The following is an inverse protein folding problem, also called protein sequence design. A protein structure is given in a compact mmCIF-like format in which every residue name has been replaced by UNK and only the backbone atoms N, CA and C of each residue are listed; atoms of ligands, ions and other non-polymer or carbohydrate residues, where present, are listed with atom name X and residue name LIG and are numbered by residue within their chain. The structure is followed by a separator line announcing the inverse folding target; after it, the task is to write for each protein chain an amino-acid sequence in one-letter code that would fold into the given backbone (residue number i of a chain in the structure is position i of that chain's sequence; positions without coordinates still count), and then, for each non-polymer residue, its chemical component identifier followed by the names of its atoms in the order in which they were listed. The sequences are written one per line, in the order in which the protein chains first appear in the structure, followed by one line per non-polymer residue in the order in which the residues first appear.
data_IF_880292078800
#
_entry.id   IF_880292078800
#
_cell.length_a   1.000
_cell.length_b   1.000
_cell.length_c   1.000
_cell.angle_alpha   90.00
_cell.angle_beta   90.00
_cell.angle_gamma   90.00
#
_symmetry.space_group_name_H-M   'P 1'
#
loop_
_entity.id
_entity.type
_entity.pdbx_description
1 polymer ?
#
# COMPACT_ATOMS: atom_id res chain seq x y z
N UNK A 1 23.70 -26.08 -27.32
CA UNK A 1 23.78 -25.10 -26.23
C UNK A 1 24.26 -24.98 -25.17
N UNK A 2 24.06 -25.60 -24.14
CA UNK A 2 24.47 -25.85 -22.71
C UNK A 2 25.53 -26.81 -22.77
N UNK A 3 25.79 -27.98 -23.49
CA UNK A 3 26.95 -28.75 -23.69
C UNK A 3 28.16 -28.19 -24.37
N UNK A 4 27.65 -27.20 -24.99
CA UNK A 4 28.91 -26.59 -26.16
C UNK A 4 29.53 -24.97 -24.57
N UNK A 5 28.27 -24.77 -23.70
CA UNK A 5 29.19 -23.94 -22.61
C UNK A 5 30.08 -24.63 -21.91
N UNK A 6 29.56 -25.47 -22.14
CA UNK A 6 30.73 -26.81 -20.71
C UNK A 6 32.04 -26.96 -21.64
N UNK A 7 31.65 -27.30 -22.91
CA UNK A 7 33.29 -27.38 -23.50
C UNK A 7 34.43 -26.03 -23.45
N UNK A 8 34.25 -24.68 -23.31
CA UNK A 8 34.62 -23.56 -22.85
C UNK A 8 36.15 -24.11 -21.63
N UNK A 9 37.47 -23.65 -22.66
CA UNK A 9 38.35 -23.72 -21.54
C UNK A 9 38.68 -22.96 -20.50
N UNK A 10 37.95 -21.95 -20.56
CA UNK A 10 37.70 -21.12 -19.25
C UNK A 10 36.52 -20.99 -18.31
N UNK A 11 36.38 -21.06 -17.14
CA UNK A 11 35.13 -21.47 -16.18
C UNK A 11 34.40 -20.38 -16.13
N UNK A 12 34.97 -18.95 -16.09
CA UNK A 12 34.37 -17.79 -16.22
C UNK A 12 33.69 -17.23 -17.39
N UNK A 13 34.30 -17.99 -18.58
CA UNK A 13 34.10 -17.78 -20.05
C UNK A 13 32.48 -19.12 -20.34
N UNK A 14 32.52 -19.95 -19.17
CA UNK A 14 31.43 -21.19 -19.26
C UNK A 14 30.11 -20.80 -19.02
N UNK A 15 30.83 -19.88 -17.16
CA UNK A 15 29.73 -19.36 -16.36
C UNK A 15 28.89 -18.10 -17.60
N UNK A 16 29.45 -17.38 -17.88
CA UNK A 16 28.80 -16.29 -18.79
C UNK A 16 27.83 -16.89 -19.65
N UNK A 17 28.27 -18.12 -20.79
CA UNK A 17 27.27 -18.46 -21.58
C UNK A 17 26.03 -19.14 -20.39
N UNK A 18 26.13 -20.22 -20.04
CA UNK A 18 25.39 -20.46 -18.61
C UNK A 18 24.70 -19.54 -18.37
N UNK A 19 24.97 -18.45 -17.51
CA UNK A 19 24.23 -17.44 -17.26
C UNK A 19 23.21 -16.89 -18.48
N UNK A 20 23.09 -16.58 -19.46
CA UNK A 20 22.55 -16.32 -20.91
C UNK A 20 21.61 -17.22 -21.27
N UNK A 21 21.98 -18.59 -21.20
CA UNK A 21 20.99 -19.80 -21.09
C UNK A 21 20.25 -20.03 -20.07
N UNK A 22 20.28 -18.86 -18.80
CA UNK A 22 19.92 -19.59 -17.72
C UNK A 22 18.67 -18.39 -17.24
N UNK A 23 17.46 -18.45 -17.83
CA UNK A 23 16.30 -17.38 -17.72
C UNK A 23 15.94 -16.94 -16.43
N UNK A 24 15.66 -18.13 -15.71
CA UNK A 24 15.59 -17.99 -14.20
C UNK A 24 16.24 -18.16 -13.44
N UNK A 25 17.35 -17.89 -13.73
CA UNK A 25 18.83 -18.01 -12.60
C UNK A 25 19.72 -19.27 -12.40
N UNK A 26 20.85 -18.81 -12.64
CA UNK A 26 21.67 -20.66 -12.58
C UNK A 26 22.30 -20.27 -10.98
N UNK A 27 21.94 -21.64 -10.52
CA UNK A 27 22.25 -22.10 -9.17
C UNK A 27 23.58 -22.20 -8.95
N UNK A 28 24.54 -21.12 -8.44
CA UNK A 28 26.12 -21.54 -8.57
C UNK A 28 26.46 -22.62 -7.76
N UNK A 29 25.76 -23.12 -6.42
CA UNK A 29 26.29 -24.43 -5.81
C UNK A 29 25.95 -25.74 -6.36
N UNK A 30 24.95 -25.53 -7.39
CA UNK A 30 24.89 -26.71 -8.19
C UNK A 30 26.16 -26.59 -8.98
N UNK A 31 26.41 -25.50 -9.90
CA UNK A 31 27.43 -25.69 -10.78
C UNK A 31 28.93 -25.50 -10.04
N UNK A 32 29.44 -25.15 -8.88
CA UNK A 32 30.65 -25.75 -8.42
C UNK A 32 30.55 -26.95 -8.07
N UNK A 33 29.53 -27.47 -7.86
CA UNK A 33 29.49 -29.41 -7.73
C UNK A 33 29.95 -30.08 -8.71
N UNK A 34 29.19 -29.62 -9.98
CA UNK A 34 29.19 -29.81 -11.30
C UNK A 34 30.70 -29.65 -11.94
N UNK A 35 31.62 -28.83 -11.74
CA UNK A 35 32.57 -28.09 -11.91
C UNK A 35 34.12 -29.14 -11.39
N UNK A 36 33.27 -29.07 -10.31
CA UNK A 36 34.58 -29.95 -9.34
C UNK A 36 35.68 -28.73 -8.86
N UNK A 37 35.52 -27.79 -9.27
CA UNK A 37 36.68 -26.97 -8.09
C UNK A 37 36.71 -26.17 -6.96
N UNK A 38 37.76 -26.31 -6.86
CA UNK A 38 37.85 -25.44 -5.30
C UNK A 38 37.18 -24.07 -5.24
N UNK A 39 36.49 -23.91 -3.78
CA UNK A 39 35.80 -23.09 -3.21
C UNK A 39 36.44 -20.93 -4.06
N UNK A 40 37.72 -21.20 -3.95
CA UNK A 40 38.79 -20.21 -4.03
C UNK A 40 38.70 -19.88 -5.37
N UNK A 41 38.32 -21.04 -6.71
CA UNK A 41 38.67 -20.59 -8.03
C UNK A 41 37.34 -20.72 -8.53
N UNK A 42 36.29 -21.00 -7.99
CA UNK A 42 34.49 -21.06 -8.29
C UNK A 42 34.74 -19.83 -7.98
N UNK A 43 35.07 -19.03 -7.22
CA UNK A 43 34.30 -17.81 -6.46
C UNK A 43 35.48 -16.79 -7.42
N UNK A 44 36.79 -16.65 -7.68
CA UNK A 44 37.32 -16.36 -8.57
C UNK A 44 36.43 -16.44 -9.93
N UNK A 45 36.36 -17.16 -10.76
CA UNK A 45 35.66 -17.16 -11.91
C UNK A 45 34.04 -16.62 -11.55
N UNK A 46 33.19 -16.52 -10.58
CA UNK A 46 32.56 -15.73 -10.45
C UNK A 46 31.94 -14.36 -10.37
N UNK A 47 33.64 -13.89 -10.07
CA UNK A 47 34.14 -12.77 -9.56
C UNK A 47 34.64 -11.88 -11.21
N UNK A 48 34.66 -12.92 -12.26
CA UNK A 48 35.02 -12.46 -13.21
C UNK A 48 34.03 -11.84 -14.04
N UNK A 49 33.33 -12.05 -13.89
CA UNK A 49 31.61 -12.40 -14.43
C UNK A 49 30.60 -11.34 -13.97
N UNK A 50 30.31 -10.25 -14.09
CA UNK A 50 28.89 -9.58 -14.09
C UNK A 50 27.79 -10.15 -14.27
N UNK A 51 27.55 -10.28 -12.80
CA UNK A 51 26.38 -11.05 -12.15
C UNK A 51 25.39 -10.24 -11.11
N UNK A 52 24.12 -10.06 -10.90
CA UNK A 52 23.17 -10.45 -9.87
C UNK A 52 23.09 -11.47 -8.94
N UNK A 53 23.38 -11.90 -7.95
CA UNK A 53 23.65 -12.85 -7.26
C UNK A 53 22.08 -13.09 -5.98
N UNK A 54 21.29 -13.57 -5.94
CA UNK A 54 20.31 -13.88 -5.06
C UNK A 54 20.70 -15.04 -4.23
N UNK A 55 20.54 -15.05 -2.73
CA UNK A 55 20.88 -16.26 -1.63
C UNK A 55 19.03 -16.36 -1.29
N UNK A 56 19.13 -18.05 -1.74
CA UNK A 56 17.85 -18.87 -0.87
C UNK A 56 17.48 -19.72 -0.01
N UNK A 57 18.37 -19.34 1.21
CA UNK A 57 18.11 -20.66 2.23
C UNK A 57 19.44 -21.05 1.53
N UNK A 58 19.43 -22.15 1.27
CA UNK A 58 21.36 -22.78 0.70
C UNK A 58 21.32 -22.72 -1.09
N UNK A 59 20.32 -22.24 -1.63
CA UNK A 59 21.01 -21.95 -2.92
C UNK A 59 21.36 -20.53 -3.73
N UNK A 60 22.42 -20.45 -4.41
CA UNK A 60 22.23 -18.93 -4.72
C UNK A 60 22.18 -18.69 -6.04
N UNK A 61 21.01 -17.94 -6.74
CA UNK A 61 20.93 -17.94 -8.46
C UNK A 61 21.48 -16.93 -8.67
N UNK A 62 22.04 -17.00 -9.81
CA UNK A 62 22.98 -16.04 -10.52
C UNK A 62 21.89 -15.52 -11.87
N UNK A 63 22.16 -14.50 -12.30
CA UNK A 63 21.76 -13.78 -13.36
C UNK A 63 22.62 -12.69 -14.16
N UNK A 64 22.46 -12.76 -15.21
CA UNK A 64 23.03 -11.40 -15.82
C UNK A 64 22.86 -10.20 -16.10
N UNK A 65 23.74 -9.29 -15.54
CA UNK A 65 22.63 -8.22 -15.50
C UNK A 65 22.11 -7.97 -16.30
N UNK A 66 21.88 -7.83 -17.85
CA UNK A 66 20.95 -7.32 -18.48
C UNK A 66 19.71 -8.03 -18.42
N UNK A 67 19.91 -9.48 -17.95
CA UNK A 67 18.58 -10.30 -17.75
C UNK A 67 17.90 -9.99 -16.48
N UNK A 68 18.66 -9.26 -15.28
CA UNK A 68 18.15 -9.15 -14.01
C UNK A 68 17.49 -7.69 -14.19
N UNK A 69 18.19 -6.12 -15.23
CA UNK A 69 17.29 -5.14 -15.42
C UNK A 69 16.32 -5.30 -16.47
N UNK A 70 16.11 -6.89 -16.89
CA UNK A 70 14.91 -7.09 -17.97
C UNK A 70 13.75 -7.54 -16.97
N UNK A 71 13.89 -7.98 -16.00
CA UNK A 71 12.80 -8.73 -14.86
C UNK A 71 12.60 -7.36 -14.07
N UNK A 72 13.24 -6.22 -13.65
CA UNK A 72 13.12 -5.08 -12.95
C UNK A 72 11.67 -4.41 -14.14
N UNK A 73 12.40 -4.04 -15.24
CA UNK A 73 11.44 -3.38 -16.57
C UNK A 73 10.51 -3.99 -16.42
N UNK A 74 10.22 -5.55 -16.83
CA UNK A 74 9.30 -6.30 -16.82
C UNK A 74 8.11 -6.40 -15.38
N UNK A 75 8.57 -6.43 -14.44
CA UNK A 75 7.92 -6.02 -13.03
C UNK A 75 7.43 -4.30 -13.12
N UNK A 76 8.32 -3.54 -13.41
CA UNK A 76 7.10 -2.12 -13.39
C UNK A 76 6.35 -1.91 -14.57
N UNK A 77 6.66 -2.39 -15.78
CA UNK A 77 5.59 -2.26 -16.60
C UNK A 77 4.25 -3.20 -16.38
N UNK A 78 4.47 -4.46 -15.44
CA UNK A 78 3.50 -5.32 -15.11
C UNK A 78 2.67 -4.41 -14.60
N UNK A 79 2.86 -3.94 -13.57
CA UNK A 79 2.35 -2.82 -12.05
C UNK A 79 1.82 -1.59 -13.02
N UNK A 80 2.12 -1.07 -14.28
CA UNK A 80 1.73 0.26 -14.54
C UNK A 80 0.84 0.39 -15.55
N UNK A 81 0.95 -0.98 -16.13
CA UNK A 81 -0.64 -1.82 -17.37
C UNK A 81 -1.44 -2.11 -16.13
N UNK A 82 -1.20 -2.48 -15.18
CA UNK A 82 -2.03 -3.40 -13.98
C UNK A 82 -2.70 -1.83 -13.43
N UNK A 83 -2.03 -0.72 -13.27
CA UNK A 83 -2.64 0.08 -12.73
C UNK A 83 -3.56 1.05 -13.59
N UNK A 84 -3.01 1.23 -15.02
CA UNK A 84 -4.08 2.20 -16.03
C UNK A 84 -5.45 1.56 -16.23
N UNK A 85 -5.33 -0.42 -16.32
CA UNK A 85 -6.73 -0.73 -16.54
C UNK A 85 -7.64 -1.19 -15.27
N UNK A 86 -6.69 -0.98 -14.05
CA UNK A 86 -7.66 -0.85 -12.64
C UNK A 86 -7.75 0.15 -12.49
N UNK A 87 -8.80 1.28 -12.98
CA UNK A 87 -9.24 2.11 -12.18
C UNK A 87 -9.33 2.65 -10.67
N UNK A 88 -9.46 1.70 -10.01
CA UNK A 88 -10.28 1.40 -8.81
C UNK A 88 -8.90 1.08 -7.98
N UNK A 89 -7.77 0.74 -8.45
CA UNK A 89 -6.99 0.04 -7.00
C UNK A 89 -5.19 1.38 -7.16
N UNK A 90 -5.15 1.77 -5.95
CA UNK A 90 -3.68 1.89 -5.73
C UNK A 90 -2.60 1.93 -6.23
N UNK A 91 -2.41 0.28 -6.14
CA UNK A 91 -1.44 -0.48 -6.43
C UNK A 91 -1.94 -1.93 -5.95
N UNK A 92 -0.97 -2.89 -6.29
CA UNK A 92 -0.95 -4.14 -6.14
C UNK A 92 -0.37 -4.91 -5.42
N UNK A 93 -0.83 -6.06 -4.50
CA UNK A 93 -0.25 -7.05 -3.39
C UNK A 93 0.95 -7.51 -4.10
N UNK A 94 2.03 -8.01 -2.89
CA UNK A 94 3.06 -8.48 -3.78
C UNK A 94 3.02 -9.67 -4.48
N UNK A 95 2.16 -10.98 -3.81
CA UNK A 95 1.57 -11.72 -4.94
C UNK A 95 0.83 -11.53 -6.12
N UNK A 96 0.08 -10.68 -5.84
CA UNK A 96 -0.64 -9.95 -7.27
C UNK A 96 -0.02 -10.19 -7.93
N UNK A 97 1.38 -9.27 -8.12
CA UNK A 97 2.67 -8.62 -8.87
C UNK A 97 2.76 -9.98 -9.47
N UNK A 98 3.47 -10.88 -8.60
CA UNK A 98 4.27 -11.82 -8.81
C UNK A 98 3.50 -13.11 -9.78
N UNK A 99 2.32 -13.11 -9.46
CA UNK A 99 1.43 -14.08 -10.18
C UNK A 99 1.15 -13.00 -11.85
N UNK A 100 1.04 -12.13 -11.86
CA UNK A 100 0.72 -11.32 -13.08
C UNK A 100 2.11 -11.42 -14.49
N UNK A 101 3.14 -11.43 -12.90
CA UNK A 101 4.28 -11.65 -14.46
C UNK A 101 4.35 -13.04 -15.28
N UNK A 102 4.91 -12.83 -16.26
CA UNK A 102 4.64 -14.05 -17.38
C UNK A 102 5.36 -15.27 -16.80
N UNK A 103 6.67 -15.05 -16.26
CA UNK A 103 7.98 -15.74 -15.79
C UNK A 103 7.45 -15.89 -14.28
N UNK A 104 7.12 -17.45 -14.48
CA UNK A 104 7.42 -17.85 -12.51
C UNK A 104 8.58 -17.53 -11.72
N UNK A 105 9.21 -16.69 -11.30
CA UNK A 105 9.93 -16.79 -10.49
C UNK A 105 9.67 -17.12 -9.18
N UNK A 106 11.22 -17.83 -8.85
CA UNK A 106 11.24 -18.53 -7.43
C UNK A 106 10.63 -16.79 -6.82
N UNK A 107 9.75 -17.34 -5.17
CA UNK A 107 9.48 -16.33 -4.70
C UNK A 107 10.83 -15.25 -3.49
N UNK A 108 11.77 -16.48 -3.34
CA UNK A 108 12.95 -15.14 -2.90
C UNK A 108 14.19 -14.18 -4.54
N UNK A 109 13.77 -14.73 -5.21
CA UNK A 109 14.21 -14.19 -6.65
C UNK A 109 13.23 -12.53 -6.75
N UNK A 110 11.90 -12.94 -6.62
CA UNK A 110 10.68 -12.00 -6.54
C UNK A 110 11.43 -10.85 -5.46
N UNK A 111 11.34 -11.22 -4.30
CA UNK A 111 11.65 -10.62 -3.04
C UNK A 111 12.74 -9.67 -3.33
N UNK A 112 13.61 -10.08 -3.57
CA UNK A 112 15.07 -9.18 -3.69
C UNK A 112 15.04 -8.21 -5.01
N UNK A 113 13.88 -8.98 -6.09
CA UNK A 113 13.67 -7.41 -6.81
C UNK A 113 12.93 -6.75 -6.74
N UNK A 114 11.78 -6.97 -6.06
CA UNK A 114 11.00 -5.80 -5.08
C UNK A 114 12.12 -5.08 -4.15
N UNK A 115 12.79 -5.44 -3.62
CA UNK A 115 13.45 -5.03 -2.62
C UNK A 115 14.74 -3.70 -3.14
N UNK A 116 14.82 -4.49 -4.40
CA UNK A 116 15.78 -3.14 -5.05
C UNK A 116 14.84 -1.93 -5.76
N UNK A 117 13.87 -2.52 -6.17
CA UNK A 117 13.08 -1.40 -6.66
C UNK A 117 12.24 -0.50 -5.57
N UNK A 118 12.39 -1.21 -4.59
CA UNK A 118 11.63 -0.28 -3.28
C UNK A 118 12.95 0.92 -2.93
N UNK A 119 14.09 -0.17 -3.20
CA UNK A 119 15.76 0.60 -2.47
C UNK A 119 15.81 2.10 -3.05
N UNK A 120 15.48 1.73 -4.60
CA UNK A 120 15.70 2.88 -5.82
C UNK A 120 14.54 3.82 -5.97
N UNK A 121 13.67 3.74 -5.51
CA UNK A 121 12.45 4.15 -5.21
C UNK A 121 11.42 3.92 -6.84
N UNK A 122 11.81 3.25 -7.53
CA UNK A 122 11.19 2.75 -8.59
C UNK A 122 10.10 2.45 -8.21
N UNK A 123 9.70 1.91 -7.07
CA UNK A 123 8.45 1.33 -6.37
C UNK A 123 7.85 2.02 -4.93
N UNK A 124 6.87 2.07 -4.15
CA UNK A 124 6.34 2.24 -3.27
C UNK A 124 5.79 1.68 -2.78
N UNK A 125 5.84 1.52 -1.33
CA UNK A 125 4.78 0.75 -0.48
C UNK A 125 4.26 1.09 0.42
N UNK A 126 2.88 1.06 -0.01
CA UNK A 126 1.64 1.26 1.27
C UNK A 126 0.89 0.13 1.67
N UNK A 127 1.13 -0.22 3.17
CA UNK A 127 0.80 -1.69 3.72
C UNK A 127 1.00 -2.27 2.76
N UNK A 128 -0.01 -3.60 2.23
CA UNK A 128 0.74 -4.59 1.74
C UNK A 128 0.44 -4.46 0.13
N UNK A 129 0.41 -3.21 -0.05
CA UNK A 129 0.54 -2.81 -1.62
C UNK A 129 1.53 -1.67 -2.17
N UNK A 130 1.68 -2.30 -3.71
CA UNK A 130 3.11 -1.65 -4.29
C UNK A 130 2.57 -0.73 -5.44
N UNK A 131 3.09 0.00 -5.48
CA UNK A 131 2.59 1.38 -6.29
C UNK A 131 3.67 1.63 -6.98
N UNK A 132 3.69 2.82 -8.07
CA UNK A 132 4.12 3.32 -8.69
C UNK A 132 4.48 4.69 -8.35
N UNK A 133 5.71 5.17 -7.86
CA UNK A 133 5.78 6.42 -8.03
C UNK A 133 5.49 7.58 -8.57
N UNK A 134 4.36 8.44 -8.12
CA UNK A 134 3.36 9.62 -7.75
C UNK A 134 2.35 9.20 -8.65
N UNK A 135 2.18 7.55 -8.55
CA UNK A 135 0.64 7.43 -9.03
C UNK A 135 -0.17 7.55 -8.16
N UNK A 136 -0.88 8.92 -8.17
CA UNK A 136 -2.23 9.07 -7.52
C UNK A 136 -3.49 8.62 -8.18
N UNK A 137 -4.48 7.90 -7.57
CA UNK A 137 -5.67 7.96 -8.39
C UNK A 137 -6.26 9.03 -8.63
N UNK A 138 -6.46 9.08 -9.73
CA UNK A 138 -6.94 10.19 -10.39
C UNK A 138 -8.32 10.18 -10.79
N UNK A 139 -9.40 10.83 -10.59
CA UNK A 139 -10.77 10.24 -10.56
C UNK A 139 -11.07 10.48 -12.25
N UNK A 140 -11.53 9.20 -12.41
CA UNK A 140 -12.16 9.97 -14.15
C UNK A 140 -13.00 11.25 -14.04
N UNK A 141 -13.35 11.93 -15.42
CA UNK A 141 -14.22 13.19 -15.40
C UNK A 141 -15.15 13.02 -14.32
N UNK A 142 -16.27 11.86 -14.73
CA UNK A 142 -17.54 11.32 -14.75
C UNK A 142 -17.37 11.27 -13.17
N UNK A 143 -16.21 10.87 -12.52
CA UNK A 143 -16.42 10.65 -10.85
C UNK A 143 -15.58 11.83 -10.35
N UNK A 144 -15.29 12.86 -10.57
CA UNK A 144 -14.83 13.91 -10.21
C UNK A 144 -16.21 15.03 -10.38
N UNK A 145 -16.80 14.69 -11.37
CA UNK A 145 -18.13 15.87 -11.47
C UNK A 145 -19.02 15.28 -10.30
N UNK A 146 -19.27 13.68 -10.11
CA UNK A 146 -20.15 13.15 -9.21
C UNK A 146 -19.59 13.60 -7.53
N UNK A 147 -17.85 13.43 -7.28
CA UNK A 147 -17.14 14.02 -6.48
C UNK A 147 -17.64 15.30 -5.79
N UNK A 148 -17.79 16.22 -6.72
CA UNK A 148 -17.89 17.84 -6.74
C UNK A 148 -19.53 17.93 -5.92
N UNK A 149 -20.57 17.21 -6.44
CA UNK A 149 -22.20 16.69 -6.18
C UNK A 149 -22.19 16.34 -4.95
N UNK A 150 -21.15 15.24 -4.29
CA UNK A 150 -21.19 14.23 -2.99
C UNK A 150 -20.40 15.47 -1.99
N UNK A 151 -19.80 16.29 -2.57
CA UNK A 151 -18.97 17.66 -1.47
C UNK A 151 -19.80 18.98 -1.22
N UNK A 152 -21.04 18.95 -2.35
CA UNK A 152 -21.61 20.09 -1.93
C UNK A 152 -23.06 19.66 -1.00
N UNK A 153 -23.56 18.20 -1.24
CA UNK A 153 -24.26 17.26 -0.41
C UNK A 153 -23.72 17.87 0.66
N UNK A 154 -22.42 16.88 1.32
CA UNK A 154 -21.81 16.62 2.98
C UNK A 154 -21.50 18.42 3.01
N UNK A 155 -21.62 19.10 2.37
CA UNK A 155 -21.42 20.67 3.11
C UNK A 155 -22.90 21.17 2.90
N UNK A 156 -23.84 20.83 3.12
CA UNK A 156 -25.26 21.37 3.41
C UNK A 156 -25.49 20.53 4.53
N UNK A 157 -24.94 19.53 5.20
CA UNK A 157 -25.80 18.44 6.44
C UNK A 157 -24.72 18.27 7.39
N UNK A 158 -24.12 19.87 7.89
CA UNK A 158 -23.65 19.84 9.17
C UNK A 158 -22.38 18.88 9.84
N UNK A 159 -23.37 18.74 10.94
CA UNK A 159 -22.23 16.98 11.88
C UNK A 159 -23.31 15.78 11.56
N UNK A 160 -24.26 15.72 10.43
CA UNK A 160 -25.20 14.62 10.56
C UNK A 160 -25.26 14.42 8.91
N UNK A 161 -24.17 13.63 8.55
CA UNK A 161 -24.19 13.02 6.96
C UNK A 161 -25.45 11.91 6.58
N UNK A 162 -25.51 11.94 5.77
CA UNK A 162 -26.54 10.83 5.24
C UNK A 162 -26.02 9.28 5.16
N UNK A 163 -26.64 8.74 4.81
CA UNK A 163 -25.98 7.49 5.20
C UNK A 163 -25.88 7.10 3.40
N UNK A 164 -24.92 6.26 2.88
CA UNK A 164 -24.51 5.75 1.69
C UNK A 164 -25.63 5.65 1.27
N UNK A 165 -26.38 4.72 1.23
CA UNK A 165 -27.80 4.62 0.14
C UNK A 165 -28.79 6.14 0.08
N UNK A 166 -28.31 6.91 1.27
CA UNK A 166 -29.25 8.20 0.67
C UNK A 166 -28.52 8.83 0.14
N UNK A 167 -26.89 9.36 0.16
CA UNK A 167 -26.47 10.09 -1.03
C UNK A 167 -26.31 8.91 -2.29
N UNK A 168 -26.44 7.95 -2.42
CA UNK A 168 -26.81 7.15 -3.61
C UNK A 168 -28.24 7.91 -4.60
N UNK A 169 -29.36 7.65 -3.43
CA UNK A 169 -30.49 8.49 -3.83
C UNK A 169 -30.50 9.21 -4.41
N UNK A 170 -30.06 10.93 -3.66
CA UNK A 170 -29.83 12.18 -3.49
C UNK A 170 -29.22 12.65 -4.87
N UNK A 171 -28.18 11.69 -5.04
CA UNK A 171 -26.89 11.94 -6.07
C UNK A 171 -27.29 11.14 -7.40
N UNK A 172 -28.32 10.14 -7.65
CA UNK A 172 -29.07 9.76 -8.26
C UNK A 172 -27.89 8.67 -9.17
N UNK A 173 -26.65 8.30 -8.28
CA UNK A 173 -25.80 7.13 -8.45
C UNK A 173 -25.93 6.42 -8.09
N UNK A 174 -25.43 5.31 -9.01
CA UNK A 174 -25.35 3.37 -8.98
C UNK A 174 -24.70 3.33 -7.08
N UNK A 175 -25.19 2.47 -6.26
CA UNK A 175 -24.43 2.20 -5.05
C UNK A 175 -22.83 2.00 -4.62
N UNK A 176 -23.27 0.69 -5.55
CA UNK A 176 -21.23 0.14 -5.85
C UNK A 176 -20.45 1.58 -6.51
N UNK A 177 -20.75 2.12 -7.40
CA UNK A 177 -20.25 3.13 -8.23
C UNK A 177 -19.61 4.01 -6.80
N UNK A 178 -20.80 4.52 -5.90
CA UNK A 178 -20.71 5.58 -5.05
C UNK A 178 -20.10 5.21 -3.83
N UNK A 179 -20.00 3.81 -3.00
CA UNK A 179 -19.00 3.21 -2.48
C UNK A 179 -18.00 2.79 -2.89
N UNK A 180 -17.10 2.62 -4.00
CA UNK A 180 -15.68 2.82 -4.77
C UNK A 180 -15.37 4.37 -4.47
N UNK A 181 -16.26 5.21 -5.22
CA UNK A 181 -15.96 6.43 -5.12
C UNK A 181 -15.46 6.92 -4.11
N UNK A 182 -16.54 6.49 -2.63
CA UNK A 182 -16.08 6.76 -0.99
C UNK A 182 -14.50 6.60 -0.83
N UNK A 183 -14.67 5.31 -1.21
CA UNK A 183 -13.43 4.25 -0.54
C UNK A 183 -12.23 5.15 -1.53
N UNK A 184 -12.26 6.07 -2.48
CA UNK A 184 -10.95 6.07 -2.98
C UNK A 184 -10.37 7.81 -2.07
N UNK A 185 -12.19 8.84 -2.29
CA UNK A 185 -11.68 9.59 -1.41
C UNK A 185 -11.01 9.52 -0.13
N UNK A 186 -11.67 8.31 0.26
CA UNK A 186 -11.18 8.42 1.93
C UNK A 186 -9.64 7.86 1.99
N UNK A 187 -9.47 7.08 1.17
CA UNK A 187 -7.64 6.46 0.52
C UNK A 187 -6.94 8.12 0.15
N UNK A 188 -7.40 9.01 -0.10
CA UNK A 188 -6.91 10.07 -0.69
C UNK A 188 -6.78 10.95 0.55
N UNK A 189 -7.79 10.99 1.68
CA UNK A 189 -7.43 11.76 2.84
C UNK A 189 -8.81 12.81 2.54
N UNK A 190 -8.96 12.73 1.22
CA UNK A 190 -10.48 14.15 0.74
C UNK A 190 -11.53 13.11 2.21
N UNK A 191 -11.54 12.47 2.55
CA UNK A 191 -12.78 12.04 3.20
C UNK A 191 -12.34 11.39 4.37
N UNK A 192 -12.82 10.80 5.77
CA UNK A 192 -13.24 10.13 6.37
C UNK A 192 -14.14 9.23 6.60
N UNK A 193 -13.81 7.68 6.51
CA UNK A 193 -14.67 6.65 6.71
C UNK A 193 -14.68 6.10 8.32
N UNK A 194 -15.71 6.66 8.91
CA UNK A 194 -16.34 6.51 10.03
C UNK A 194 -17.03 5.20 10.58
N UNK A 195 -17.41 4.73 9.26
CA UNK A 195 -18.25 3.16 9.50
C UNK A 195 -17.98 3.56 7.82
N UNK A 196 -19.23 1.76 7.51
CA UNK A 196 -19.07 1.16 6.18
C UNK A 196 -19.85 2.33 5.45
N UNK A 197 -21.08 2.75 6.07
CA UNK A 197 -22.25 3.63 5.58
C UNK A 197 -22.58 5.28 6.08
N UNK A 198 -21.12 5.48 6.42
CA UNK A 198 -20.74 6.95 6.93
C UNK A 198 -19.73 7.85 6.80
N UNK A 199 -19.09 8.68 6.26
CA UNK A 199 -18.05 9.66 5.34
C UNK A 199 -18.19 10.81 5.93
N UNK A 200 -17.03 11.77 6.65
CA UNK A 200 -16.82 12.75 6.77
C UNK A 200 -16.14 13.51 5.99
N UNK A 201 -16.18 14.84 5.94
CA UNK A 201 -15.02 15.64 5.20
C UNK A 201 -14.19 15.86 6.70
N UNK A 202 -12.83 16.08 6.42
CA UNK A 202 -11.77 16.12 7.67
C UNK A 202 -12.14 17.73 8.10
N UNK A 203 -12.58 18.75 7.26
CA UNK A 203 -13.09 19.88 8.34
C UNK A 203 -13.95 19.50 8.95
N UNK A 204 -14.92 18.70 9.36
CA UNK A 204 -15.97 18.09 9.67
C UNK A 204 -15.78 17.40 10.93
N UNK A 205 -14.63 16.23 11.03
CA UNK A 205 -14.18 15.83 11.86
C UNK A 205 -13.17 16.43 13.02
N UNK A 206 -12.52 17.55 12.21
CA UNK A 206 -11.60 18.25 13.03
C UNK A 206 -12.23 19.62 13.80
N UNK A 207 -13.54 19.91 13.34
CA UNK A 207 -14.99 20.55 13.58
C UNK A 207 -15.43 19.75 15.13
N UNK A 208 -16.21 18.12 15.65
CA UNK A 208 -16.25 17.53 16.39
C UNK A 208 -15.30 17.31 17.05
N UNK A 209 -13.84 17.03 16.88
CA UNK A 209 -12.56 17.03 17.66
C UNK A 209 -12.51 18.46 18.66
N UNK A 210 -12.53 19.20 18.50
CA UNK A 210 -12.55 20.70 19.14
C UNK A 210 -14.06 20.61 19.76
N UNK A 211 -15.10 20.23 19.19
CA UNK A 211 -15.99 20.31 20.80
C UNK A 211 -15.92 19.41 21.37
N UNK A 212 -15.19 17.81 21.18
CA UNK A 212 -14.77 16.99 21.89
C UNK A 212 -13.99 17.44 23.28
N UNK A 213 -13.03 17.81 22.68
CA UNK A 213 -11.62 18.37 23.64
C UNK A 213 -11.79 19.68 24.57
N UNK A 214 -12.85 20.52 23.95
CA UNK A 214 -13.84 21.74 24.99
C UNK A 214 -14.76 21.35 25.98
N UNK A 215 -15.80 20.35 25.50
CA UNK A 215 -16.23 18.92 26.13
C UNK A 215 -15.37 18.40 27.66
N UNK A 216 -13.95 17.97 27.02
CA UNK A 216 -13.24 16.87 27.96
C UNK A 216 -13.02 18.37 29.12
N UNK A 217 -12.36 19.35 28.78
CA UNK A 217 -12.14 20.34 29.40
C UNK A 217 -13.08 20.80 31.06
N UNK A 218 -14.02 20.67 30.39
CA UNK A 218 -15.73 20.92 31.17
C UNK A 218 -16.07 20.06 32.30
N UNK A 219 -15.48 18.66 31.63
CA UNK A 219 -16.18 17.55 32.84
C UNK A 219 -14.87 16.92 33.79
N UNK A 220 -15.86 17.03 34.81
CA UNK A 220 -15.00 16.28 35.93
C UNK A 220 -13.76 15.36 35.35
N UNK A 221 -12.54 15.24 36.22
CA UNK A 221 -11.37 14.61 35.81
C UNK A 221 -11.31 14.72 34.18
N UNK A 222 -11.40 15.29 33.67
CA UNK A 222 -11.52 15.35 32.17
C UNK A 222 -12.09 14.08 31.59
N UNK A 223 -13.30 13.49 31.87
CA UNK A 223 -13.81 12.32 31.38
C UNK A 223 -15.09 12.86 31.01
N UNK A 224 -15.21 12.65 29.91
CA UNK A 224 -16.65 12.45 29.05
C UNK A 224 -17.24 11.78 29.06
N UNK A 225 -18.59 11.60 29.53
CA UNK A 225 -19.62 10.35 28.99
C UNK A 225 -20.06 10.19 27.40
N UNK A 226 -20.35 9.19 27.06
CA UNK A 226 -20.98 9.23 25.78
C UNK A 226 -22.38 10.28 25.77
N UNK A 227 -23.50 9.81 26.73
CA UNK A 227 -24.36 11.14 26.47
C UNK A 227 -24.42 12.63 26.25
N UNK A 228 -23.08 12.97 26.79
CA UNK A 228 -22.17 14.23 27.06
C UNK A 228 -22.20 14.50 25.50
N UNK A 229 -21.29 13.76 25.46
CA UNK A 229 -20.75 13.82 24.08
C UNK A 229 -21.86 14.41 22.87
N UNK A 230 -22.91 13.17 22.97
CA UNK A 230 -24.11 13.30 21.81
C UNK A 230 -24.60 14.50 21.83
N UNK A 231 -24.76 14.99 23.48
CA UNK A 231 -25.50 15.96 23.45
C UNK A 231 -24.68 17.15 22.76
N UNK A 232 -23.42 17.43 22.88
CA UNK A 232 -22.83 18.88 22.57
C UNK A 232 -22.25 18.79 21.43
N UNK A 233 -22.24 17.57 20.70
CA UNK A 233 -21.90 17.52 19.18
C UNK A 233 -22.78 17.48 18.21
N UNK A 234 -23.87 17.54 18.69
CA UNK A 234 -25.31 16.97 18.18
C UNK A 234 -25.30 15.71 16.86
N UNK A 235 -24.20 14.88 17.08
CA UNK A 235 -23.85 13.89 16.59
C UNK A 235 -25.26 12.58 16.61
N UNK A 236 -25.86 11.76 15.28
CA UNK A 236 -26.61 11.42 15.39
C UNK A 236 -26.42 10.13 16.38
N UNK A 237 -27.61 9.38 17.23
CA UNK A 237 -26.82 8.04 18.26
C UNK A 237 -26.60 7.24 17.20
N UNK A 238 -27.21 7.04 15.82
CA UNK A 238 -25.99 5.79 14.69
C UNK A 238 -24.34 6.24 15.26
N UNK A 239 -24.13 7.39 14.85
CA UNK A 239 -23.15 8.26 14.25
C UNK A 239 -22.56 7.65 15.92
N UNK A 240 -22.92 8.33 17.16
CA UNK A 240 -21.83 8.23 18.12
C UNK A 240 -21.03 7.24 18.39
N UNK A 241 -21.17 6.17 18.93
CA UNK A 241 -20.19 5.05 19.07
C UNK A 241 -19.34 5.20 17.94
N UNK A 242 -19.49 4.45 16.21
CA UNK A 242 -18.61 4.70 15.81
C UNK A 242 -17.45 5.31 15.83
N UNK A 243 -18.24 7.14 15.72
CA UNK A 243 -16.64 8.09 15.61
C UNK A 243 -15.63 8.06 16.69
N UNK A 244 -16.44 7.62 17.95
CA UNK A 244 -16.01 7.59 19.34
C UNK A 244 -15.07 6.36 19.17
N UNK A 245 -15.18 5.31 18.65
CA UNK A 245 -14.13 4.21 17.87
C UNK A 245 -13.23 5.10 17.12
N UNK A 246 -13.38 5.59 16.13
CA UNK A 246 -12.38 6.52 15.39
C UNK A 246 -11.42 6.85 16.21
N UNK A 247 -11.79 7.90 17.11
CA UNK A 247 -11.01 8.83 18.07
C UNK A 247 -10.37 8.01 18.76
N UNK A 248 -10.84 6.62 19.32
CA UNK A 248 -10.12 5.73 20.36
C UNK A 248 -8.82 5.47 19.61
N UNK A 249 -9.05 4.70 18.31
CA UNK A 249 -8.18 4.03 17.38
C UNK A 249 -7.10 5.21 16.86
N UNK A 250 -7.20 6.09 16.41
CA UNK A 250 -6.25 7.12 16.15
C UNK A 250 -4.97 7.68 17.27
N UNK A 251 -5.86 6.93 18.42
CA UNK A 251 -5.16 7.90 20.01
C UNK A 251 -5.68 9.31 20.37
N UNK A 252 -6.53 9.73 20.28
CA UNK A 252 -6.98 10.89 20.32
C UNK A 252 -8.01 11.23 21.49
N UNK A 253 -8.86 10.12 21.82
CA UNK A 253 -9.10 9.69 22.97
C UNK A 253 -9.29 8.30 23.79
N UNK A 254 -9.25 8.15 24.76
CA UNK A 254 -8.66 6.79 25.23
C UNK A 254 -10.11 6.42 26.36
N UNK A 255 -10.74 5.40 26.59
CA UNK A 255 -11.94 4.83 27.29
C UNK A 255 -10.83 4.70 28.42
N UNK A 256 -11.83 5.01 29.93
CA UNK A 256 -11.54 5.15 31.40
C UNK A 256 -12.79 4.79 31.48
N UNK A 257 -12.96 3.78 32.60
CA UNK A 257 -13.90 3.31 33.23
C UNK A 257 -15.70 3.42 31.95
N UNK A 258 -16.48 4.32 32.38
CA UNK A 258 -18.11 4.20 31.67
C UNK A 258 -17.59 5.52 31.20
N UNK A 259 -16.45 6.19 30.88
CA UNK A 259 -16.51 7.29 30.12
C UNK A 259 -14.97 7.91 28.96
N UNK A 260 -14.51 8.51 28.61
CA UNK A 260 -13.28 9.20 27.76
C UNK A 260 -12.87 10.03 27.99
N UNK A 261 -11.17 10.01 28.00
CA UNK A 261 -10.62 11.08 28.25
C UNK A 261 -10.03 11.74 27.23
N UNK A 262 -9.75 12.74 26.87
CA UNK A 262 -8.49 13.13 25.38
C UNK A 262 -7.22 12.98 25.69
N UNK A 263 -6.58 12.83 24.92
CA UNK A 263 -5.52 11.83 25.31
C UNK A 263 -4.14 12.96 24.57
N UNK A 264 -4.54 13.69 23.20
CA UNK A 264 -3.86 14.19 22.12
C UNK A 264 -4.46 15.27 21.98
N UNK A 265 -4.12 16.62 21.24
CA UNK A 265 -4.34 17.19 20.60
C UNK A 265 -5.26 16.79 19.37
N UNK A 266 -6.17 16.89 18.48
CA UNK A 266 -6.26 16.46 17.05
C UNK A 266 -5.08 17.05 16.13
N UNK A 267 -4.47 18.42 15.98
CA UNK A 267 -3.49 18.82 14.90
C UNK A 267 -2.12 17.73 15.14
N UNK A 268 -2.22 17.07 16.64
CA UNK A 268 -0.52 15.92 16.54
C UNK A 268 -1.02 14.62 15.87
N UNK A 269 -2.32 14.33 15.96
CA UNK A 269 -2.54 12.87 15.86
C UNK A 269 -3.12 13.02 14.11
N UNK A 270 -2.93 13.77 13.83
CA UNK A 270 -3.59 14.33 12.06
C UNK A 270 -1.99 14.35 11.53
N UNK A 271 -1.20 15.18 12.40
CA UNK A 271 0.69 14.39 11.82
C UNK A 271 1.01 13.39 11.95
N UNK A 272 0.41 12.55 12.85
CA UNK A 272 1.32 11.39 13.25
C UNK A 272 0.65 10.13 12.30
N UNK A 273 -0.98 10.65 11.71
CA UNK A 273 -1.22 9.73 10.34
C UNK A 273 -0.77 10.02 8.86
N UNK A 274 0.13 10.77 9.17
CA UNK A 274 0.72 11.42 7.31
C UNK A 274 2.10 10.58 7.24
N UNK A 275 2.44 10.28 8.53
CA UNK A 275 4.30 9.72 8.74
C UNK A 275 4.52 8.70 8.35
N UNK A 276 2.79 7.70 8.56
CA UNK A 276 2.83 6.07 8.33
C UNK A 276 2.63 5.97 6.60
#
# INVERSE_FOLDING_TARGET
AVLRALERESASDALQELLGLSPLGLDLGRLALLWNLGEAEFEAACKAVAMTRVTTGLRTLAFTRERWDALREHAESTLGAWLENASDSRGMTAEALRGALSERLPRPVFDALIAELLAEKHLVRDGPLLLSPGHTVSLSASDAQLAEQLFAVLAAVKLQPPKVAQLAAQLNADDKRLRTLLRRLAQSGELHAISADYYFPPSTVAEIAAITARLAQQEPDRIFTVARFRTETGVSRNLTIPLLEVFDRVGFTLRVGEGRRVRREWAAVLAGMHDR
#
